data_IF_729952366243
#
_entry.id   IF_729952366243
#
_cell.length_a   1.000
_cell.length_b   1.000
_cell.length_c   1.000
_cell.angle_alpha   90.00
_cell.angle_beta   90.00
_cell.angle_gamma   90.00
#
_symmetry.space_group_name_H-M   'P 1'
#
loop_
_entity.id
_entity.type
_entity.pdbx_description
1 polymer ?
#
# COMPACT_ATOMS: atom_id res chain seq x y z
N UNK A 1 -12.88 18.77 2.08
CA UNK A 1 -12.23 18.06 1.78
C UNK A 1 -11.45 17.45 2.18
N UNK A 2 -12.47 15.89 2.58
CA UNK A 2 -10.80 15.11 3.77
C UNK A 2 -11.50 13.77 3.18
N UNK A 3 -11.48 13.03 2.37
CA UNK A 3 -12.09 11.94 1.55
C UNK A 3 -10.48 11.05 1.48
N UNK A 4 -9.44 11.82 1.48
CA UNK A 4 -8.03 10.63 0.80
C UNK A 4 -7.85 10.02 2.04
N UNK A 5 -7.64 10.60 3.17
CA UNK A 5 -6.98 9.42 4.65
C UNK A 5 -7.79 8.70 5.12
N UNK A 6 -9.27 8.69 5.21
CA UNK A 6 -9.70 7.38 4.95
C UNK A 6 -10.00 6.23 4.69
N UNK A 7 -9.62 6.68 3.14
CA UNK A 7 -10.15 5.69 1.74
C UNK A 7 -8.36 5.24 1.92
N UNK A 8 -7.56 5.79 2.67
CA UNK A 8 -6.21 5.06 2.23
C UNK A 8 -6.00 4.15 3.84
N UNK A 9 -6.88 4.31 4.86
CA UNK A 9 -6.54 3.26 6.09
C UNK A 9 -7.62 2.20 6.00
N UNK A 10 -8.91 2.05 4.50
CA UNK A 10 -9.72 0.66 5.04
C UNK A 10 -8.46 -0.35 3.80
N UNK A 11 -9.25 -1.61 4.39
CA UNK A 11 -7.98 -2.32 3.26
C UNK A 11 -8.88 -2.94 2.34
N UNK A 12 -7.75 -3.11 1.25
CA UNK A 12 -8.35 -3.25 -0.01
C UNK A 12 -8.71 -4.73 0.09
N UNK A 13 -9.85 -4.76 -0.73
CA UNK A 13 -10.99 -6.17 -1.07
C UNK A 13 -11.60 -6.21 -2.27
N UNK A 14 -11.69 -7.21 -2.70
CA UNK A 14 -12.00 -7.63 -3.89
C UNK A 14 -13.94 -7.55 -3.50
N UNK A 15 -14.64 -7.03 -4.28
CA UNK A 15 -15.68 -6.77 -4.26
C UNK A 15 -16.75 -7.90 -5.13
N UNK A 16 -16.08 -7.88 -6.78
CA UNK A 16 -17.36 -8.74 -7.46
C UNK A 16 -16.63 -8.92 -8.49
N UNK A 17 -16.65 -10.34 -9.69
CA UNK A 17 -15.76 -10.30 -10.88
C UNK A 17 -16.59 -9.26 -11.69
N UNK A 18 -16.10 -9.61 -13.11
CA UNK A 18 -16.42 -8.54 -14.13
C UNK A 18 -17.38 -9.80 -14.63
N UNK A 19 -18.58 -9.72 -14.86
CA UNK A 19 -18.77 -10.85 -15.75
C UNK A 19 -19.04 -10.52 -17.43
N UNK A 20 -18.95 -9.03 -17.61
CA UNK A 20 -18.87 -8.66 -18.76
C UNK A 20 -17.19 -8.99 -19.51
N UNK A 21 -15.96 -8.91 -18.52
CA UNK A 21 -14.29 -8.84 -19.22
C UNK A 21 -14.26 -10.73 -19.59
N UNK A 22 -15.53 -11.70 -18.93
CA UNK A 22 -15.36 -13.02 -19.36
C UNK A 22 -14.95 -13.47 -20.98
N UNK A 23 -14.29 -14.51 -21.31
CA UNK A 23 -14.08 -15.14 -22.71
C UNK A 23 -15.67 -15.09 -23.23
N UNK A 24 -16.35 -14.65 -24.31
CA UNK A 24 -18.04 -14.85 -25.18
C UNK A 24 -18.24 -16.20 -25.20
N UNK A 25 -16.92 -17.22 -25.56
CA UNK A 25 -17.17 -18.63 -25.74
C UNK A 25 -17.10 -19.60 -24.01
N UNK A 26 -17.54 -18.63 -23.07
CA UNK A 26 -18.13 -19.79 -22.15
C UNK A 26 -19.28 -20.48 -22.13
N UNK A 27 -19.45 -21.00 -22.16
CA UNK A 27 -20.84 -22.38 -22.66
C UNK A 27 -20.80 -23.35 -23.64
N UNK A 28 -19.20 -23.31 -24.74
CA UNK A 28 -19.36 -23.62 -25.95
C UNK A 28 -18.03 -24.45 -25.52
N UNK A 29 -18.20 -26.01 -25.85
CA UNK A 29 -17.60 -27.05 -26.00
C UNK A 29 -16.04 -26.60 -26.85
N UNK A 30 -15.77 -25.34 -27.27
CA UNK A 30 -14.37 -24.69 -27.75
C UNK A 30 -13.85 -23.76 -26.59
N UNK A 31 -14.29 -23.84 -25.47
CA UNK A 31 -14.00 -22.46 -24.46
C UNK A 31 -12.67 -23.55 -23.67
N UNK A 32 -11.85 -22.38 -24.18
CA UNK A 32 -10.55 -22.94 -23.05
C UNK A 32 -10.72 -23.07 -21.84
N UNK A 33 -10.05 -24.69 -21.15
CA UNK A 33 -10.03 -24.63 -20.14
C UNK A 33 -9.27 -23.66 -19.30
N UNK A 34 -8.99 -23.26 -18.93
CA UNK A 34 -8.17 -21.62 -17.94
C UNK A 34 -8.58 -20.56 -19.46
N UNK A 35 -8.63 -19.01 -18.50
CA UNK A 35 -8.81 -17.84 -18.68
C UNK A 35 -8.45 -17.07 -18.09
N UNK A 36 -8.78 -15.51 -18.40
CA UNK A 36 -8.49 -14.26 -17.39
C UNK A 36 -10.22 -14.23 -17.06
N UNK A 37 -10.21 -13.68 -15.06
CA UNK A 37 -11.29 -13.78 -14.49
C UNK A 37 -10.71 -12.46 -13.75
N UNK A 38 -11.61 -10.98 -14.48
CA UNK A 38 -11.28 -9.79 -13.76
C UNK A 38 -12.54 -9.90 -12.48
N UNK A 39 -11.51 -9.28 -11.71
CA UNK A 39 -12.47 -9.24 -10.43
C UNK A 39 -12.34 -7.38 -10.28
N UNK A 40 -12.98 -7.09 -9.47
CA UNK A 40 -13.09 -5.59 -8.68
C UNK A 40 -12.26 -5.05 -7.58
N UNK A 41 -11.91 -4.02 -7.20
CA UNK A 41 -11.21 -3.50 -5.81
C UNK A 41 -11.93 -2.84 -5.55
N UNK A 42 -12.54 -2.73 -4.08
CA UNK A 42 -13.39 -1.51 -3.14
C UNK A 42 -12.74 -0.52 -3.36
N UNK A 43 -11.52 0.04 -3.41
CA UNK A 43 -10.78 1.58 -4.18
C UNK A 43 -9.60 0.90 -4.84
N UNK A 44 -8.82 2.36 -5.43
CA UNK A 44 -7.94 2.00 -5.89
C UNK A 44 -6.69 1.26 -5.36
N UNK A 45 -6.00 0.15 -5.95
CA UNK A 45 -4.76 -0.05 -5.05
C UNK A 45 -3.66 0.98 -4.93
N UNK A 46 -2.78 1.21 -4.11
CA UNK A 46 -1.69 1.71 -4.02
C UNK A 46 -0.36 1.55 -4.84
N UNK A 47 0.22 2.02 -5.39
CA UNK A 47 1.93 1.57 -5.88
C UNK A 47 2.80 0.47 -5.13
N UNK A 48 2.52 0.67 -4.15
CA UNK A 48 2.91 -0.58 -3.19
C UNK A 48 2.25 -2.12 -3.01
N UNK A 49 1.02 -2.30 -2.72
CA UNK A 49 0.32 -2.87 -2.89
C UNK A 49 -0.22 -4.02 -3.86
N UNK A 50 0.25 -2.66 -5.44
CA UNK A 50 0.41 -3.16 -6.46
C UNK A 50 1.55 -3.94 -7.23
N UNK A 51 2.25 -3.35 -6.21
CA UNK A 51 4.21 -3.50 -6.43
C UNK A 51 3.80 -5.33 -5.62
N UNK A 52 3.67 -5.23 -4.60
CA UNK A 52 3.49 -6.38 -3.88
C UNK A 52 2.94 -7.64 -4.07
N UNK A 53 1.19 -7.51 -4.75
CA UNK A 53 0.56 -8.26 -5.09
C UNK A 53 0.77 -8.94 -6.70
N UNK A 54 2.23 -8.00 -7.50
CA UNK A 54 2.62 -8.81 -8.55
C UNK A 54 3.74 -9.17 -8.17
N UNK A 55 3.98 -9.12 -7.27
CA UNK A 55 5.54 -9.40 -6.55
C UNK A 55 5.82 -10.71 -6.20
N UNK A 56 6.63 -11.80 -5.68
CA UNK A 56 6.87 -12.92 -5.84
C UNK A 56 6.12 -13.86 -4.27
N UNK A 57 6.09 -12.99 -3.60
CA UNK A 57 5.11 -13.27 -2.31
C UNK A 57 3.69 -13.93 -2.84
N UNK A 58 3.14 -12.88 -3.70
CA UNK A 58 1.36 -13.34 -3.54
C UNK A 58 1.78 -14.67 -4.71
N UNK A 59 2.73 -14.74 -5.77
CA UNK A 59 2.52 -16.23 -6.15
C UNK A 59 3.05 -16.91 -5.50
N UNK A 60 4.21 -17.06 -4.26
CA UNK A 60 4.45 -18.42 -3.34
C UNK A 60 3.53 -18.58 -2.81
N UNK A 61 2.27 -17.26 -2.48
CA UNK A 61 1.17 -18.26 -1.69
C UNK A 61 0.10 -18.93 -2.72
N UNK A 62 -0.18 -18.67 -3.94
CA UNK A 62 -1.01 -19.56 -4.56
C UNK A 62 -0.40 -20.50 -5.30
N UNK A 63 1.29 -20.41 -5.36
CA UNK A 63 1.88 -21.93 -5.35
C UNK A 63 1.57 -22.83 -4.77
N UNK A 64 1.82 -22.17 -2.93
CA UNK A 64 1.32 -22.87 -1.62
C UNK A 64 0.12 -23.51 -1.47
N UNK A 65 -1.22 -22.82 -2.01
CA UNK A 65 -2.91 -23.18 -2.15
C UNK A 65 -2.98 -24.32 -2.95
N UNK A 66 -1.86 -24.50 -3.95
CA UNK A 66 -1.91 -25.66 -4.73
C UNK A 66 -2.18 -24.97 -6.59
N UNK A 67 -1.83 -23.81 -6.39
CA UNK A 67 -2.38 -22.90 -7.68
C UNK A 67 -1.13 -22.33 -8.31
N UNK A 68 0.13 -23.13 -9.07
CA UNK A 68 1.28 -22.57 -9.34
C UNK A 68 1.09 -21.64 -10.75
N UNK A 69 0.16 -22.01 -11.75
CA UNK A 69 -0.13 -21.34 -12.92
C UNK A 69 -0.98 -20.26 -12.69
N UNK A 70 -1.45 -19.79 -11.67
CA UNK A 70 -2.30 -18.61 -11.88
C UNK A 70 -1.53 -17.68 -11.24
N UNK A 71 -1.96 -16.41 -12.15
CA UNK A 71 -1.08 -15.19 -12.08
C UNK A 71 -2.16 -14.16 -11.50
N UNK A 72 -1.75 -13.09 -10.99
CA UNK A 72 -2.18 -11.75 -10.53
C UNK A 72 -1.68 -10.69 -11.20
N UNK A 73 -2.25 -10.24 -11.71
CA UNK A 73 -2.00 -8.52 -12.53
C UNK A 73 -2.89 -7.49 -12.00
N UNK A 74 -2.61 -6.53 -11.56
CA UNK A 74 -3.67 -5.48 -11.54
C UNK A 74 -3.48 -4.43 -12.09
N UNK A 75 -4.63 -4.45 -12.83
CA UNK A 75 -5.07 -3.78 -13.72
C UNK A 75 -5.55 -1.83 -13.59
N UNK A 76 -5.11 -0.74 -12.99
CA UNK A 76 -5.99 0.39 -12.56
C UNK A 76 -6.88 -0.25 -10.72
N UNK A 77 -8.32 -0.32 -11.17
CA UNK A 77 -9.18 -0.88 -10.34
C UNK A 77 -9.12 -2.32 -10.39
N UNK A 78 -8.67 -3.09 -10.83
CA UNK A 78 -9.20 -4.32 -11.59
C UNK A 78 -8.13 -5.03 -11.04
N UNK A 79 -8.23 -6.42 -10.48
CA UNK A 79 -7.46 -7.52 -10.31
C UNK A 79 -7.82 -8.35 -11.46
N UNK A 80 -6.62 -8.83 -12.36
CA UNK A 80 -6.90 -9.86 -13.47
C UNK A 80 -6.66 -11.04 -12.94
N UNK A 81 -7.19 -12.42 -12.63
CA UNK A 81 -6.21 -13.38 -12.02
C UNK A 81 -6.13 -14.35 -13.14
N UNK A 82 -5.32 -14.34 -14.02
CA UNK A 82 -4.67 -15.12 -15.47
C UNK A 82 -5.12 -16.81 -14.79
N UNK A 83 -4.60 -17.71 -16.25
CA UNK A 83 -4.82 -18.75 -16.07
C UNK A 83 -6.06 -19.50 -15.36
N UNK A 84 -7.00 -19.37 -15.06
CA UNK A 84 -7.99 -19.61 -13.71
C UNK A 84 -8.95 -19.80 -15.05
N UNK A 85 -10.25 -20.54 -13.66
CA UNK A 85 -11.35 -20.80 -14.43
C UNK A 85 -12.49 -20.55 -13.19
N UNK A 86 -14.05 -20.32 -13.53
CA UNK A 86 -14.85 -20.03 -12.37
C UNK A 86 -15.04 -21.19 -11.80
N UNK A 87 -14.81 -22.33 -12.76
CA UNK A 87 -14.63 -23.68 -11.22
C UNK A 87 -13.82 -23.64 -10.41
N UNK A 88 -12.70 -22.79 -10.61
CA UNK A 88 -11.44 -22.96 -9.53
C UNK A 88 -11.49 -21.57 -8.22
N UNK A 89 -12.33 -21.11 -9.28
CA UNK A 89 -13.00 -19.49 -7.81
C UNK A 89 -13.55 -20.11 -7.31
N UNK A 90 -15.09 -20.83 -7.33
CA UNK A 90 -15.95 -21.53 -6.83
C UNK A 90 -15.15 -22.89 -5.75
N UNK A 91 -14.45 -22.92 -6.21
CA UNK A 91 -13.94 -24.59 -5.30
C UNK A 91 -12.54 -23.92 -4.08
N UNK A 92 -12.69 -22.45 -4.24
CA UNK A 92 -12.29 -22.17 -2.96
C UNK A 92 -10.67 -21.04 -3.61
N UNK A 93 -10.45 -21.05 -4.71
CA UNK A 93 -9.19 -19.64 -4.94
C UNK A 93 -9.77 -18.26 -4.83
N UNK A 94 -11.19 -17.80 -4.88
CA UNK A 94 -12.00 -16.90 -4.26
C UNK A 94 -11.52 -16.17 -3.14
N UNK A 95 -11.31 -17.23 -2.39
CA UNK A 95 -11.11 -17.27 -0.76
C UNK A 95 -9.35 -16.80 -1.01
N UNK A 96 -8.45 -17.90 -1.52
CA UNK A 96 -7.38 -17.37 -1.26
C UNK A 96 -7.16 -16.28 -1.93
N UNK A 97 -6.83 -16.02 -3.12
CA UNK A 97 -7.28 -14.60 -3.76
C UNK A 97 -7.64 -13.11 -2.45
N UNK A 98 -8.73 -13.46 -2.22
CA UNK A 98 -9.31 -12.89 -1.34
C UNK A 98 -8.11 -12.41 0.12
N UNK A 99 -7.61 -13.51 0.64
CA UNK A 99 -7.00 -13.66 2.02
C UNK A 99 -5.45 -13.03 1.82
N UNK A 100 -4.95 -13.12 -0.08
CA UNK A 100 -3.91 -12.96 -0.24
C UNK A 100 -4.22 -11.07 -0.07
N UNK A 101 -5.07 -10.69 -0.77
CA UNK A 101 -4.91 -9.24 -1.03
C UNK A 101 -5.18 -8.62 0.59
N UNK A 102 -6.07 -8.85 1.24
CA UNK A 102 -5.87 -8.70 2.70
C UNK A 102 -4.94 -8.49 3.08
N UNK A 103 -3.84 -9.85 3.53
CA UNK A 103 -3.02 -9.35 3.79
C UNK A 103 -1.84 -8.58 3.16
N UNK A 104 -2.08 -8.36 1.97
CA UNK A 104 -1.05 -7.85 1.44
C UNK A 104 -1.54 -5.95 1.84
N UNK A 105 -2.43 -5.77 1.73
CA UNK A 105 -2.82 -4.25 2.27
C UNK A 105 -2.63 -4.26 4.01
N UNK A 106 -2.90 -5.02 4.92
CA UNK A 106 -2.25 -4.84 5.84
C UNK A 106 -1.40 -4.91 6.01
N UNK A 107 -0.19 -5.34 5.42
CA UNK A 107 1.30 -5.31 5.24
C UNK A 107 1.54 -3.82 4.97
N UNK A 108 0.76 -3.46 4.17
CA UNK A 108 1.90 -2.13 3.68
C UNK A 108 0.59 -1.11 4.33
N UNK A 109 -0.29 -1.11 4.70
CA UNK A 109 -0.59 -0.66 6.23
C UNK A 109 0.10 -0.23 7.08
N UNK A 110 0.79 -1.28 7.95
CA UNK A 110 1.66 -1.34 8.87
C UNK A 110 2.74 -0.69 8.36
N UNK A 111 3.58 -1.16 7.67
CA UNK A 111 4.73 -0.31 6.81
C UNK A 111 4.91 1.13 6.86
N UNK A 112 3.37 1.54 6.55
CA UNK A 112 2.89 3.32 6.05
C UNK A 112 2.68 3.84 7.80
N UNK A 113 2.27 2.85 8.48
CA UNK A 113 2.11 3.58 10.24
C UNK A 113 3.45 3.36 10.77
N UNK A 114 4.37 3.07 10.61
CA UNK A 114 5.70 2.61 10.86
C UNK A 114 6.18 3.95 10.65
N UNK A 115 6.69 3.92 9.16
CA UNK A 115 7.13 5.18 8.39
C UNK A 115 6.63 6.39 8.86
N UNK A 116 5.53 6.68 9.02
CA UNK A 116 4.65 8.00 9.57
C UNK A 116 5.28 8.36 11.31
N UNK A 117 5.56 7.22 11.51
CA UNK A 117 5.70 7.52 13.25
C UNK A 117 7.47 7.79 13.53
N UNK A 118 7.76 6.94 12.59
CA UNK A 118 9.59 7.48 12.91
C UNK A 118 9.47 8.72 12.19
N UNK A 119 8.52 9.52 11.13
CA UNK A 119 9.03 10.70 10.42
C UNK A 119 8.39 11.55 11.73
N UNK A 120 7.09 11.51 12.71
CA UNK A 120 6.75 12.20 13.67
C UNK A 120 8.06 12.41 14.64
N UNK A 121 8.51 11.33 14.80
CA UNK A 121 9.16 11.58 16.35
C UNK A 121 11.02 12.25 15.80
N UNK A 122 10.87 11.94 14.31
CA UNK A 122 12.19 12.33 13.89
C UNK A 122 12.08 14.08 13.80
N UNK A 123 10.32 14.57 13.50
CA UNK A 123 10.68 15.90 13.57
C UNK A 123 10.25 16.71 14.98
N UNK A 124 10.11 15.80 15.67
CA UNK A 124 9.71 16.27 17.02
C UNK A 124 11.04 16.32 18.22
N UNK A 125 11.99 15.63 17.41
CA UNK A 125 13.31 15.85 17.91
C UNK A 125 14.01 16.65 17.90
N UNK A 126 13.99 16.95 16.30
CA UNK A 126 14.64 18.64 16.01
C UNK A 126 13.99 19.75 16.01
N UNK A 127 12.27 19.61 16.22
CA UNK A 127 11.80 20.67 17.22
C UNK A 127 12.31 21.11 18.24
N UNK A 128 12.53 20.01 19.30
CA UNK A 128 13.06 19.78 20.66
C UNK A 128 14.70 20.72 20.41
N UNK A 129 15.57 20.04 19.58
CA UNK A 129 16.90 20.67 19.41
C UNK A 129 16.94 22.20 18.89
N UNK A 130 15.76 22.78 17.92
CA UNK A 130 15.77 24.27 17.55
C UNK A 130 15.27 25.26 18.59
N UNK A 131 14.65 24.30 19.31
CA UNK A 131 13.97 25.45 20.46
C UNK A 131 15.17 25.42 21.53
N UNK A 132 15.94 24.37 22.28
CA UNK A 132 17.19 24.30 22.96
C UNK A 132 18.16 25.32 22.17
N UNK A 133 18.25 25.17 20.91
CA UNK A 133 19.30 26.48 20.69
C UNK A 133 18.76 27.69 20.15
N UNK A 134 17.24 28.08 20.30
CA UNK A 134 16.84 29.33 20.47
C UNK A 134 16.77 30.00 21.57
N UNK A 135 16.90 29.14 23.09
CA UNK A 135 16.50 29.67 24.21
C UNK A 135 18.32 30.15 24.44
N UNK A 136 19.04 28.74 24.15
CA UNK A 136 20.39 29.19 24.03
C UNK A 136 20.77 30.55 23.33
N UNK A 137 21.09 30.90 22.43
CA UNK A 137 20.92 32.38 21.53
C UNK A 137 19.96 33.37 22.31
N UNK A 138 18.98 33.49 22.71
CA UNK A 138 18.44 34.43 23.31
C UNK A 138 19.11 34.86 24.95
N UNK A 139 20.05 33.79 25.39
CA UNK A 139 20.87 34.19 26.43
C UNK A 139 22.14 34.50 26.24
N UNK A 140 22.17 34.86 25.02
CA UNK A 140 23.73 35.69 24.72
C UNK A 140 23.58 37.18 24.19
N UNK A 141 24.15 38.27 25.71
CA UNK A 141 23.98 39.58 25.32
C UNK A 141 25.44 40.32 24.78
N UNK A 142 25.37 40.87 23.87
CA UNK A 142 26.68 41.88 23.75
C UNK A 142 26.62 42.92 23.88
N UNK A 143 27.30 43.10 25.29
CA UNK A 143 27.59 44.51 25.77
C UNK A 143 29.22 44.94 25.05
N UNK A 144 29.04 45.82 24.71
CA UNK A 144 30.49 47.14 24.92
C UNK A 144 31.13 47.17 25.27
N UNK A 145 32.15 47.42 25.84
CA UNK A 145 33.08 47.84 26.67
C UNK A 145 32.79 49.48 26.93
N UNK A 146 32.71 49.87 28.06
CA UNK A 146 32.80 51.45 28.21
C UNK A 146 33.95 51.76 27.58
N UNK A 147 34.32 52.80 26.80
CA UNK A 147 35.59 53.53 26.65
C UNK A 147 36.48 53.90 27.97
N UNK A 148 37.37 53.25 27.88
CA UNK A 148 37.99 54.18 29.69
C UNK A 148 38.17 54.96 29.09
N UNK A 149 38.34 56.13 29.91
CA UNK A 149 38.67 57.78 29.55
C UNK A 149 40.30 57.64 30.07
N UNK A 150 40.82 58.24 29.00
CA UNK A 150 42.45 58.22 28.61
C UNK A 150 42.69 59.71 29.60
N UNK A 151 43.49 58.94 30.91
CA UNK A 151 43.95 59.99 31.18
C UNK A 151 44.96 61.01 31.10
N UNK A 152 44.77 62.52 31.10
CA UNK A 152 45.48 63.49 30.93
C UNK A 152 45.20 64.49 32.12
#
# INVERSE_FOLDING_TARGET
MTNRSEAASTPLALTSVVASGLPTELGSPSAAATYDVPAVFNRRPDTAETTALRGELGHARLVAAGYPEVTLDVQDRRLVIGNTSLGQLERGLATVVATIVDTVSRTVLADQEEVRDAARLAFDDRTARAREVTRAAERIHFVPEPARPRAM
#
